data_IF_335619858514
#
_entry.id   IF_335619858514
#
_cell.length_a   1.000
_cell.length_b   1.000
_cell.length_c   1.000
_cell.angle_alpha   90.00
_cell.angle_beta   90.00
_cell.angle_gamma   90.00
#
_symmetry.space_group_name_H-M   'P 1'
#
loop_
_entity.id
_entity.type
_entity.pdbx_description
1 polymer ?
#
# COMPACT_ATOMS: atom_id res chain seq x y z
N UNK A 1 -43.52 -5.65 22.38
CA UNK A 1 -42.19 -4.46 22.70
C UNK A 1 -42.73 -3.16 22.46
N UNK A 2 -42.22 -2.40 23.04
CA UNK A 2 -42.02 -0.93 23.02
C UNK A 2 -41.38 -0.79 21.57
N UNK A 3 -41.21 0.46 20.99
CA UNK A 3 -40.70 1.37 20.00
C UNK A 3 -39.24 1.50 20.40
N UNK A 4 -39.29 1.99 22.12
CA UNK A 4 -37.69 1.91 22.75
C UNK A 4 -37.08 0.88 22.58
N UNK A 5 -37.61 -0.39 22.70
CA UNK A 5 -36.71 -1.52 22.65
C UNK A 5 -36.57 -2.46 21.22
N UNK A 6 -37.51 -1.44 20.36
CA UNK A 6 -36.95 -2.16 18.80
C UNK A 6 -35.78 -1.23 18.09
N UNK A 7 -35.58 0.40 18.97
CA UNK A 7 -34.44 1.10 18.54
C UNK A 7 -33.23 0.72 19.02
N UNK A 8 -33.19 0.37 20.87
CA UNK A 8 -31.99 -0.33 20.92
C UNK A 8 -31.06 -1.58 20.26
N UNK A 9 -31.74 -1.79 19.55
CA UNK A 9 -31.14 -2.99 18.57
C UNK A 9 -30.76 -3.02 17.27
N UNK A 10 -31.70 -1.92 16.37
CA UNK A 10 -31.67 -1.45 15.38
C UNK A 10 -30.38 -0.46 15.03
N UNK A 11 -29.50 0.36 16.43
CA UNK A 11 -28.70 1.11 15.96
C UNK A 11 -27.29 0.24 15.75
N UNK A 12 -27.39 -0.97 16.20
CA UNK A 12 -26.18 -2.12 16.68
C UNK A 12 -25.73 -2.87 15.13
N UNK A 13 -26.76 -3.04 14.47
CA UNK A 13 -26.62 -3.86 13.24
C UNK A 13 -27.02 -6.15 13.61
N UNK A 14 -27.77 -5.91 14.71
CA UNK A 14 -28.22 -6.87 15.55
C UNK A 14 -29.40 -7.31 15.04
N UNK A 15 -29.37 -8.42 14.05
CA UNK A 15 -30.37 -9.42 13.89
C UNK A 15 -30.73 -10.41 15.14
N UNK A 16 -31.41 -10.13 15.82
CA UNK A 16 -31.91 -10.63 17.33
C UNK A 16 -33.35 -10.96 16.75
N UNK A 17 -33.72 -12.11 17.02
CA UNK A 17 -35.29 -12.72 16.80
C UNK A 17 -35.74 -12.93 18.90
N UNK A 18 -36.13 -11.76 19.63
CA UNK A 18 -36.35 -12.10 20.54
C UNK A 18 -37.52 -13.08 21.10
N UNK A 19 -38.42 -13.27 20.43
CA UNK A 19 -38.85 -14.34 20.51
C UNK A 19 -38.70 -15.52 20.01
N UNK A 20 -37.19 -15.48 20.24
CA UNK A 20 -36.77 -17.04 20.88
C UNK A 20 -35.64 -16.92 21.67
N UNK A 21 -35.54 -15.52 22.31
CA UNK A 21 -34.51 -15.79 23.70
C UNK A 21 -35.23 -15.89 25.19
N UNK A 22 -34.65 -17.26 25.24
CA UNK A 22 -34.93 -17.80 26.85
C UNK A 22 -33.66 -17.81 27.87
N UNK A 23 -33.80 -17.18 28.77
CA UNK A 23 -34.31 -16.63 28.96
C UNK A 23 -34.99 -14.68 28.25
N UNK A 24 -35.95 -14.49 28.47
CA UNK A 24 -36.10 -12.81 28.20
C UNK A 24 -35.21 -12.26 28.79
N UNK A 25 -35.41 -10.95 28.39
CA UNK A 25 -34.22 -9.69 28.44
C UNK A 25 -35.33 -8.87 29.39
N UNK A 26 -34.75 -8.59 30.35
CA UNK A 26 -35.19 -7.45 31.53
C UNK A 26 -34.63 -5.64 31.01
N UNK A 27 -35.47 -4.94 30.14
CA UNK A 27 -35.08 -4.20 29.71
C UNK A 27 -34.78 -2.92 30.71
N UNK A 28 -35.64 -3.30 31.90
CA UNK A 28 -35.57 -2.11 33.12
C UNK A 28 -34.21 -2.50 33.87
N UNK A 29 -33.86 -3.56 33.64
CA UNK A 29 -32.27 -3.77 34.42
C UNK A 29 -31.40 -3.61 33.48
N UNK A 30 -31.54 -3.30 32.52
CA UNK A 30 -29.97 -3.64 31.45
C UNK A 30 -29.32 -2.29 32.19
N UNK A 31 -28.92 -1.70 32.49
CA UNK A 31 -27.86 -0.71 33.49
C UNK A 31 -27.40 -1.10 34.95
N UNK A 32 -28.71 -1.99 35.35
CA UNK A 32 -27.91 -3.18 36.75
C UNK A 32 -26.83 -4.01 36.49
N UNK A 33 -25.94 -3.72 36.86
CA UNK A 33 -24.22 -4.27 36.75
C UNK A 33 -24.88 -6.04 37.12
N UNK A 34 -25.07 -6.41 38.15
CA UNK A 34 -25.64 -7.85 38.72
C UNK A 34 -26.49 -8.55 37.50
N UNK A 35 -27.50 -7.81 37.54
CA UNK A 35 -27.83 -8.71 36.21
C UNK A 35 -27.74 -8.38 34.67
N UNK A 36 -27.26 -7.65 34.27
CA UNK A 36 -26.06 -7.58 32.77
C UNK A 36 -24.57 -8.74 33.06
N UNK A 37 -24.38 -8.60 34.31
CA UNK A 37 -23.22 -9.65 34.15
C UNK A 37 -23.60 -10.97 34.23
N UNK A 38 -24.78 -11.33 35.02
CA UNK A 38 -25.35 -12.69 34.97
C UNK A 38 -26.02 -13.52 33.76
N UNK A 39 -26.59 -12.29 33.13
CA UNK A 39 -27.06 -12.58 31.62
C UNK A 39 -25.83 -12.56 30.52
N UNK A 40 -24.96 -11.61 30.41
CA UNK A 40 -23.88 -12.22 30.09
C UNK A 40 -22.76 -13.44 30.14
N UNK A 41 -22.87 -13.94 31.67
CA UNK A 41 -21.98 -15.29 31.78
C UNK A 41 -23.19 -16.50 31.26
N UNK A 42 -24.28 -15.91 31.77
CA UNK A 42 -25.59 -16.82 31.09
C UNK A 42 -25.31 -17.59 29.72
N UNK A 43 -25.48 -16.01 28.87
CA UNK A 43 -25.30 -16.62 27.27
C UNK A 43 -23.86 -17.07 27.03
N UNK A 44 -22.91 -16.74 27.58
CA UNK A 44 -21.34 -17.06 27.24
C UNK A 44 -21.28 -18.18 27.68
N UNK A 45 -21.77 -19.03 28.61
CA UNK A 45 -21.67 -20.70 29.18
C UNK A 45 -22.93 -21.21 27.80
N UNK A 46 -23.72 -20.34 27.19
CA UNK A 46 -24.48 -21.16 26.25
C UNK A 46 -24.20 -21.21 25.03
N UNK A 47 -24.25 -22.73 24.46
CA UNK A 47 -24.32 -22.51 22.95
C UNK A 47 -25.22 -21.64 22.19
N UNK A 48 -26.24 -21.00 22.54
CA UNK A 48 -27.01 -20.26 21.90
C UNK A 48 -26.54 -19.15 21.34
N UNK A 49 -27.15 -19.14 19.92
CA UNK A 49 -26.49 -17.68 18.82
C UNK A 49 -27.24 -16.66 19.18
N UNK A 50 -28.65 -16.61 19.68
CA UNK A 50 -29.16 -16.03 20.13
C UNK A 50 -29.27 -14.99 21.32
N UNK A 51 -28.90 -15.80 22.32
CA UNK A 51 -28.40 -15.63 23.48
C UNK A 51 -27.12 -14.63 23.71
N UNK A 52 -26.67 -15.05 22.25
CA UNK A 52 -24.75 -14.60 22.41
C UNK A 52 -24.77 -13.36 21.53
N UNK A 53 -25.55 -13.31 20.79
CA UNK A 53 -26.17 -11.92 20.03
C UNK A 53 -26.91 -10.58 20.98
N UNK A 54 -27.61 -11.49 21.84
CA UNK A 54 -28.34 -10.22 22.96
C UNK A 54 -27.20 -9.83 23.87
N UNK A 55 -26.35 -10.85 24.40
CA UNK A 55 -25.17 -10.76 25.28
C UNK A 55 -24.37 -9.49 24.53
N UNK A 56 -23.95 -9.73 23.19
CA UNK A 56 -23.39 -8.12 22.60
C UNK A 56 -24.18 -6.87 22.61
N UNK A 57 -25.51 -7.02 22.33
CA UNK A 57 -26.38 -5.84 22.43
C UNK A 57 -26.17 -5.25 23.93
N UNK A 58 -26.77 -5.86 24.65
CA UNK A 58 -26.77 -5.80 26.47
C UNK A 58 -25.16 -5.04 26.50
N UNK A 59 -24.34 -5.58 26.05
CA UNK A 59 -22.63 -5.45 26.83
C UNK A 59 -22.43 -3.82 25.76
N UNK A 60 -22.95 -3.67 24.70
CA UNK A 60 -22.72 -2.13 23.79
C UNK A 60 -23.66 -1.20 24.58
N UNK A 61 -24.29 -1.86 25.00
CA UNK A 61 -25.61 -0.58 25.23
C UNK A 61 -25.08 0.01 27.13
N UNK A 62 -24.61 -0.90 27.49
CA UNK A 62 -24.27 -0.92 29.11
C UNK A 62 -23.08 0.31 29.25
N UNK A 63 -23.75 1.10 29.77
CA UNK A 63 -23.00 2.69 30.51
C UNK A 63 -21.26 2.73 30.88
N UNK A 64 -21.46 1.43 31.99
CA UNK A 64 -20.01 1.36 32.82
C UNK A 64 -19.03 0.33 32.16
N UNK A 65 -19.10 0.04 31.01
CA UNK A 65 -18.30 -1.11 29.83
C UNK A 65 -17.06 -1.71 30.51
N UNK A 66 -16.51 -0.48 31.53
CA UNK A 66 -15.37 -0.99 32.12
C UNK A 66 -15.37 -2.09 33.02
N UNK A 67 -16.62 -2.10 33.79
CA UNK A 67 -16.79 -3.23 34.86
C UNK A 67 -16.91 -4.57 33.84
N UNK A 68 -16.84 -4.44 32.78
CA UNK A 68 -17.19 -6.18 31.94
C UNK A 68 -16.07 -6.15 30.92
N UNK A 69 -14.70 -5.73 31.70
CA UNK A 69 -13.66 -6.77 30.34
C UNK A 69 -13.77 -8.06 30.68
N UNK A 70 -13.92 -8.89 31.59
CA UNK A 70 -13.94 -10.20 31.75
C UNK A 70 -14.85 -10.75 30.35
N UNK A 71 -15.92 -10.53 30.10
CA UNK A 71 -17.42 -10.51 29.36
C UNK A 71 -16.37 -10.22 27.87
N UNK A 72 -16.00 -9.08 27.37
CA UNK A 72 -15.66 -8.58 26.14
C UNK A 72 -14.48 -9.65 26.01
N UNK A 73 -13.32 -10.19 26.61
CA UNK A 73 -12.64 -10.93 26.19
C UNK A 73 -13.21 -12.16 25.82
N UNK A 74 -13.83 -13.10 26.40
CA UNK A 74 -14.87 -14.08 26.14
C UNK A 74 -15.45 -13.85 24.38
N UNK A 75 -16.54 -12.73 24.64
CA UNK A 75 -16.83 -12.44 23.22
C UNK A 75 -15.50 -12.45 22.06
N UNK A 76 -14.56 -11.93 22.58
CA UNK A 76 -13.76 -11.79 21.52
C UNK A 76 -13.29 -13.16 21.15
N UNK A 77 -13.39 -14.02 21.42
CA UNK A 77 -13.20 -15.53 20.61
C UNK A 77 -14.82 -16.75 20.69
N UNK A 78 -15.75 -15.63 21.15
CA UNK A 78 -16.69 -16.60 21.07
C UNK A 78 -17.71 -17.00 19.44
N UNK A 79 -17.80 -17.57 18.77
CA UNK A 79 -17.76 -18.17 17.33
C UNK A 79 -19.86 -18.08 17.38
N UNK A 80 -19.97 -17.40 18.34
CA UNK A 80 -22.09 -17.65 18.16
C UNK A 80 -22.24 -16.32 18.07
N UNK A 81 -21.76 -15.22 17.45
CA UNK A 81 -21.80 -13.54 16.76
C UNK A 81 -21.22 -13.14 16.21
N UNK A 82 -21.69 -11.96 15.81
CA UNK A 82 -20.67 -10.92 14.22
C UNK A 82 -20.35 -9.89 14.63
N UNK A 83 -19.77 -9.86 15.95
CA UNK A 83 -19.67 -8.63 16.59
C UNK A 83 -17.86 -8.56 16.85
N UNK A 84 -17.20 -9.50 16.72
CA UNK A 84 -16.03 -9.19 16.51
C UNK A 84 -14.94 -7.99 16.25
N UNK A 85 -15.18 -7.89 15.09
CA UNK A 85 -14.48 -6.31 14.62
C UNK A 85 -14.81 -5.08 15.73
N UNK A 86 -16.46 -4.73 15.83
CA UNK A 86 -16.84 -3.83 16.99
C UNK A 86 -16.09 -3.69 18.23
N UNK A 87 -16.16 -5.12 19.03
CA UNK A 87 -15.55 -5.26 20.55
C UNK A 87 -14.09 -5.05 20.11
N UNK A 88 -13.24 -5.78 19.19
CA UNK A 88 -12.31 -5.46 18.90
C UNK A 88 -11.20 -3.80 18.68
N UNK A 89 -12.38 -3.26 17.74
CA UNK A 89 -12.64 -1.28 18.11
C UNK A 89 -12.29 -0.55 19.22
N UNK A 90 -13.40 -1.30 20.07
CA UNK A 90 -14.05 -0.54 21.93
C UNK A 90 -12.49 -0.74 22.44
N UNK A 91 -12.12 -2.41 22.42
CA UNK A 91 -10.64 -2.72 22.97
C UNK A 91 -9.22 -1.21 22.32
N UNK A 92 -9.53 -1.32 21.07
CA UNK A 92 -8.43 -0.56 20.36
C UNK A 92 -8.80 1.27 21.09
N UNK A 93 -9.46 1.43 20.93
CA UNK A 93 -9.66 3.11 20.96
C UNK A 93 -9.73 3.20 22.73
N UNK A 94 -10.87 2.94 23.22
CA UNK A 94 -11.43 3.14 24.47
C UNK A 94 -10.78 2.52 26.01
N UNK A 95 -10.49 1.17 25.86
CA UNK A 95 -10.65 0.04 26.44
C UNK A 95 -9.20 -0.22 26.74
N UNK A 96 -8.70 -0.85 25.66
CA UNK A 96 -7.25 -1.43 25.90
C UNK A 96 -6.78 -1.98 27.23
N UNK A 97 -7.65 -2.87 27.97
CA UNK A 97 -7.35 -4.11 28.30
C UNK A 97 -6.21 -5.23 28.29
N UNK A 98 -5.14 -4.98 29.26
CA UNK A 98 -4.27 -5.82 29.59
C UNK A 98 -4.66 -7.44 29.19
N UNK A 99 -5.49 -7.74 29.92
CA UNK A 99 -6.37 -9.10 30.48
C UNK A 99 -6.94 -9.85 28.78
N UNK A 100 -6.80 -8.91 27.55
CA UNK A 100 -7.36 -9.40 26.39
C UNK A 100 -5.97 -9.87 25.63
N UNK A 101 -4.85 -9.84 25.93
CA UNK A 101 -3.90 -10.97 25.43
C UNK A 101 -3.76 -11.86 25.50
N UNK A 102 -4.35 -12.98 26.34
CA UNK A 102 -4.20 -13.99 25.99
C UNK A 102 -5.47 -14.38 25.08
N UNK A 103 -6.48 -13.75 25.11
CA UNK A 103 -7.81 -14.33 24.38
C UNK A 103 -7.55 -13.91 22.72
N UNK A 104 -6.71 -12.59 22.73
CA UNK A 104 -6.11 -12.19 21.40
C UNK A 104 -5.19 -13.45 20.42
N UNK A 105 -4.34 -13.71 21.87
CA UNK A 105 -3.73 -15.23 21.28
C UNK A 105 -4.25 -16.29 20.51
N UNK A 106 -5.40 -16.91 21.20
CA UNK A 106 -6.33 -17.79 20.90
C UNK A 106 -6.80 -17.33 19.47
N UNK A 107 -7.28 -16.47 19.26
CA UNK A 107 -8.00 -15.75 17.80
C UNK A 107 -6.52 -16.18 16.48
N UNK A 108 -5.40 -15.51 16.88
CA UNK A 108 -4.97 -15.86 16.31
C UNK A 108 -4.08 -17.27 15.46
N UNK A 109 -4.27 -18.39 16.84
CA UNK A 109 -3.96 -19.40 16.89
C UNK A 109 -4.93 -20.12 16.02
N UNK A 110 -6.29 -20.06 16.17
CA UNK A 110 -7.47 -20.57 15.56
C UNK A 110 -7.08 -20.35 13.96
N UNK A 111 -6.11 -19.53 13.51
CA UNK A 111 -6.19 -19.38 11.88
C UNK A 111 -7.61 -18.26 11.44
N UNK A 112 -8.56 -17.38 12.21
CA UNK A 112 -9.05 -17.02 11.86
C UNK A 112 -10.87 -18.02 11.32
N UNK A 113 -10.41 -19.12 12.02
CA UNK A 113 -11.50 -20.10 11.16
C UNK A 113 -13.25 -19.54 11.60
N UNK A 114 -13.54 -18.96 12.99
CA UNK A 114 -14.49 -18.78 12.79
C UNK A 114 -14.91 -17.50 12.67
N UNK A 115 -14.21 -16.47 12.37
CA UNK A 115 -14.41 -15.36 11.68
C UNK A 115 -14.47 -15.15 9.94
N UNK A 116 -14.56 -15.52 9.29
CA UNK A 116 -14.73 -16.12 8.42
C UNK A 116 -16.07 -15.49 7.66
N UNK A 117 -16.80 -15.35 8.35
CA UNK A 117 -18.10 -15.02 8.07
C UNK A 117 -18.41 -12.84 7.85
N UNK A 118 -17.23 -12.92 8.25
CA UNK A 118 -16.83 -11.59 7.79
C UNK A 118 -16.45 -11.39 6.21
N UNK A 119 -16.18 -11.92 5.31
CA UNK A 119 -15.53 -12.31 3.93
C UNK A 119 -14.61 -11.43 4.37
N UNK A 120 -13.55 -10.66 4.93
CA UNK A 120 -12.58 -10.44 5.13
C UNK A 120 -11.50 -11.27 5.16
N UNK A 121 -10.23 -11.00 4.23
CA UNK A 121 -8.99 -11.60 4.14
C UNK A 121 -8.20 -11.88 5.48
N UNK A 122 -7.55 -12.79 6.46
CA UNK A 122 -7.16 -13.56 7.06
C UNK A 122 -6.15 -12.18 7.42
N UNK A 123 -5.44 -11.34 6.82
CA UNK A 123 -4.90 -9.82 7.34
C UNK A 123 -5.48 -8.87 7.79
N UNK A 124 -6.64 -8.79 7.04
CA UNK A 124 -7.33 -7.75 7.26
C UNK A 124 -8.07 -8.05 8.65
N UNK A 125 -8.30 -9.41 9.44
CA UNK A 125 -8.64 -9.47 10.78
C UNK A 125 -7.55 -9.83 11.42
N UNK A 126 -6.03 -9.98 11.03
CA UNK A 126 -5.15 -9.87 11.67
C UNK A 126 -4.97 -8.46 12.20
N UNK A 127 -5.00 -7.41 10.73
CA UNK A 127 -4.47 -6.27 11.50
C UNK A 127 -5.92 -5.56 12.18
N UNK A 128 -6.59 -6.29 12.75
CA UNK A 128 -7.42 -5.34 14.16
C UNK A 128 -7.06 -5.85 15.42
N UNK A 129 -6.42 -7.05 15.62
CA UNK A 129 -5.80 -7.67 16.33
C UNK A 129 -4.25 -6.50 16.62
N UNK A 130 -4.04 -6.27 15.74
CA UNK A 130 -2.44 -6.08 15.59
C UNK A 130 -2.53 -4.71 16.42
N UNK A 131 -3.29 -3.84 15.77
CA UNK A 131 -3.62 -2.36 15.95
C UNK A 131 -4.27 -2.32 17.83
N UNK A 132 -5.30 -3.51 17.99
CA UNK A 132 -5.33 -3.80 19.59
C UNK A 132 -4.26 -4.23 20.36
N UNK A 133 -3.60 -5.20 20.15
CA UNK A 133 -2.17 -5.09 20.67
C UNK A 133 -1.24 -3.67 21.04
N UNK A 134 -1.04 -3.16 19.90
CA UNK A 134 -0.41 -2.07 19.80
C UNK A 134 -0.72 -0.83 21.21
N UNK A 135 -2.11 -0.60 21.19
CA UNK A 135 -2.86 0.31 21.62
C UNK A 135 -2.75 -0.08 23.31
N UNK A 136 -3.08 -1.69 23.56
CA UNK A 136 -2.70 -2.58 25.07
C UNK A 136 -1.14 -1.74 25.27
N UNK A 137 0.06 -2.03 24.23
CA UNK A 137 0.90 -1.44 24.67
C UNK A 137 1.55 -2.09 25.63
N UNK A 138 1.62 -2.97 26.39
CA UNK A 138 2.17 -4.21 27.68
C UNK A 138 3.38 -4.80 27.14
N UNK A 139 3.89 -5.24 28.08
CA UNK A 139 5.24 -6.42 27.79
C UNK A 139 4.95 -7.53 26.99
N UNK A 140 3.54 -8.09 27.59
CA UNK A 140 3.01 -9.01 26.80
C UNK A 140 2.27 -8.70 25.32
N UNK A 141 1.64 -7.82 25.52
CA UNK A 141 1.26 -7.55 24.04
C UNK A 141 1.90 -7.20 22.81
N UNK A 142 3.41 -6.50 23.40
CA UNK A 142 4.39 -6.64 22.71
C UNK A 142 5.17 -7.48 22.40
N UNK A 143 5.22 -8.73 23.30
CA UNK A 143 6.06 -10.01 23.43
C UNK A 143 5.03 -10.72 22.44
N UNK A 144 3.80 -11.03 22.59
CA UNK A 144 2.74 -11.30 21.54
C UNK A 144 2.80 -11.31 20.14
N UNK A 145 3.02 -9.98 19.83
CA UNK A 145 3.21 -9.21 18.69
C UNK A 145 4.77 -9.66 17.76
N UNK A 146 5.79 -9.47 18.88
CA UNK A 146 6.97 -9.59 18.57
C UNK A 146 6.98 -11.31 18.05
N UNK A 147 6.36 -12.47 18.69
CA UNK A 147 6.27 -13.36 18.13
C UNK A 147 5.27 -14.28 17.28
N UNK A 148 4.17 -13.46 17.19
CA UNK A 148 4.01 -13.78 15.76
C UNK A 148 4.19 -13.17 14.53
N UNK A 149 4.91 -11.94 14.68
CA UNK A 149 5.76 -11.44 13.84
C UNK A 149 6.76 -12.86 13.03
N UNK A 150 6.53 -13.78 13.60
CA UNK A 150 7.58 -15.28 13.15
C UNK A 150 6.75 -16.36 12.86
N UNK A 151 5.69 -15.49 12.59
CA UNK A 151 4.14 -16.63 12.11
C UNK A 151 4.27 -17.57 10.67
N UNK A 152 4.09 -18.58 10.81
CA UNK A 152 3.95 -19.11 9.42
C UNK A 152 2.69 -18.99 8.41
N UNK A 153 1.94 -18.14 9.08
CA UNK A 153 0.93 -17.49 8.54
C UNK A 153 1.37 -16.09 8.30
N UNK A 154 1.58 -15.64 6.56
CA UNK A 154 2.58 -14.51 6.33
C UNK A 154 1.69 -13.63 6.56
N UNK A 155 0.03 -13.71 6.57
CA UNK A 155 -0.58 -12.49 6.99
C UNK A 155 -0.90 -11.84 8.23
N UNK A 156 -0.79 -13.26 9.09
CA UNK A 156 -0.14 -12.51 10.28
C UNK A 156 0.66 -12.30 10.87
N UNK A 157 2.27 -13.05 9.81
CA UNK A 157 3.03 -12.42 10.53
C UNK A 157 3.31 -11.25 9.76
N UNK A 158 3.01 -10.52 8.69
CA UNK A 158 3.03 -9.45 8.44
C UNK A 158 2.33 -8.05 9.14
N UNK A 159 1.07 -8.58 9.52
CA UNK A 159 0.58 -7.29 10.39
C UNK A 159 1.30 -6.93 11.60
N UNK A 160 1.60 -7.75 12.25
CA UNK A 160 2.26 -8.24 13.90
C UNK A 160 3.66 -7.25 13.41
N UNK A 161 4.29 -7.56 12.43
CA UNK A 161 5.48 -7.17 12.22
C UNK A 161 5.95 -5.62 11.57
N UNK A 162 4.59 -5.10 10.97
CA UNK A 162 4.44 -4.13 10.49
C UNK A 162 3.98 -3.31 11.49
N UNK A 163 3.01 -3.60 12.87
CA UNK A 163 2.84 -2.62 13.71
C UNK A 163 3.59 -2.39 14.01
N UNK A 164 4.63 -3.34 15.13
CA UNK A 164 6.01 -3.28 15.80
C UNK A 164 6.60 -2.66 15.21
N UNK A 165 6.56 -2.51 13.89
CA UNK A 165 7.33 -1.57 12.84
C UNK A 165 6.70 0.58 13.08
N UNK A 166 5.68 0.72 12.91
CA UNK A 166 4.95 1.56 12.77
C UNK A 166 4.65 2.06 14.62
N UNK A 167 4.72 1.67 15.64
CA UNK A 167 4.21 1.65 17.25
C UNK A 167 5.44 2.48 17.31
N UNK A 168 6.92 1.60 17.12
CA UNK A 168 8.19 2.33 17.44
C UNK A 168 7.93 3.15 16.26
N UNK A 169 8.19 4.27 16.70
CA UNK A 169 9.14 5.91 16.47
C UNK A 169 10.09 5.10 14.85
N UNK A 170 9.63 5.32 13.85
CA UNK A 170 10.74 5.02 12.63
C UNK A 170 11.86 5.43 12.63
N UNK A 171 12.87 5.52 13.64
CA UNK A 171 13.63 6.76 14.03
C UNK A 171 14.61 5.38 14.74
N UNK A 172 13.73 4.40 15.35
CA UNK A 172 14.89 3.60 16.34
C UNK A 172 15.70 2.02 15.69
N UNK A 173 14.40 1.52 14.56
CA UNK A 173 14.71 0.11 13.77
C UNK A 173 15.91 0.39 12.76
N UNK A 174 16.41 1.79 12.73
CA UNK A 174 16.97 1.67 11.40
C UNK A 174 15.96 1.37 9.78
N UNK A 175 15.16 1.42 9.52
CA UNK A 175 14.36 1.14 8.34
C UNK A 175 13.92 2.55 7.88
N UNK A 176 14.86 3.03 7.06
CA UNK A 176 14.35 4.27 6.22
C UNK A 176 13.22 4.40 5.96
N UNK A 177 12.83 6.02 5.97
CA UNK A 177 11.66 6.22 5.36
C UNK A 177 12.04 6.45 4.12
N UNK A 178 11.57 6.32 3.02
CA UNK A 178 12.07 6.58 1.46
C UNK A 178 12.48 7.87 1.34
N UNK A 179 13.42 8.06 0.63
CA UNK A 179 14.18 9.55 0.44
C UNK A 179 12.80 10.32 -0.57
N UNK A 180 12.12 9.96 -0.67
CA UNK A 180 10.55 10.44 -1.79
C UNK A 180 10.26 11.09 -1.21
N UNK A 181 9.37 12.49 -1.56
CA UNK A 181 8.57 13.51 -1.01
C UNK A 181 7.34 12.52 -1.45
N UNK A 182 6.09 12.02 -0.22
CA UNK A 182 5.29 11.56 -0.86
C UNK A 182 3.84 12.51 -0.54
N UNK A 183 2.49 12.28 -1.57
CA UNK A 183 1.49 12.79 -1.31
C UNK A 183 0.38 11.44 -1.25
N UNK A 184 -0.58 11.90 -1.48
CA UNK A 184 -1.70 11.06 -1.54
C UNK A 184 -2.35 10.66 -3.22
N UNK A 185 -2.56 9.89 -3.44
CA UNK A 185 -2.94 9.32 -5.24
C UNK A 185 -3.27 9.99 -5.54
N UNK A 186 -4.89 10.20 -4.72
CA UNK A 186 -5.69 11.28 -5.38
C UNK A 186 -5.22 12.93 -5.51
N UNK A 187 -4.05 13.71 -4.83
CA UNK A 187 -3.97 14.64 -5.07
C UNK A 187 -2.50 14.19 -6.13
N UNK A 188 -2.09 13.53 -6.61
CA UNK A 188 -1.31 13.33 -7.74
C UNK A 188 -1.93 13.59 -9.28
N UNK A 189 -3.48 13.02 -9.05
CA UNK A 189 -4.15 12.84 -9.83
C UNK A 189 -5.06 13.72 -10.41
N UNK A 190 -4.86 14.82 -9.84
CA UNK A 190 -5.53 16.12 -9.78
C UNK A 190 -4.33 16.91 -10.24
N UNK A 191 -3.50 16.89 -10.22
CA UNK A 191 -2.38 17.85 -10.54
C UNK A 191 -1.56 17.23 -12.24
N UNK A 192 -1.77 15.97 -12.17
CA UNK A 192 -1.44 15.35 -13.85
C UNK A 192 -2.63 15.69 -14.52
N UNK A 193 -2.10 15.77 -16.19
CA UNK A 193 -2.96 15.64 -16.95
C UNK A 193 -3.73 14.03 -17.53
N UNK A 194 -4.91 14.46 -17.83
CA UNK A 194 -5.84 13.32 -18.39
C UNK A 194 -5.13 12.87 -19.63
N UNK A 195 -4.86 13.55 -20.38
CA UNK A 195 -4.31 12.94 -21.72
C UNK A 195 -2.95 13.71 -22.25
N UNK A 196 -2.49 12.82 -23.02
CA UNK A 196 -1.38 13.20 -23.98
C UNK A 196 0.22 12.25 -23.43
N UNK A 197 1.17 12.96 -23.96
CA UNK A 197 2.21 12.54 -23.65
C UNK A 197 3.33 13.21 -23.17
N UNK A 198 3.96 13.19 -21.56
CA UNK A 198 4.63 13.49 -20.85
C UNK A 198 5.87 12.76 -20.07
N UNK A 199 6.89 13.51 -19.66
CA UNK A 199 7.85 13.12 -18.70
C UNK A 199 7.35 13.43 -17.48
N UNK A 200 6.83 12.16 -17.20
CA UNK A 200 6.02 12.09 -15.75
C UNK A 200 7.30 11.59 -14.51
N UNK A 201 7.63 12.51 -13.44
CA UNK A 201 8.40 11.92 -12.35
C UNK A 201 8.70 12.38 -11.44
N UNK A 202 9.34 12.18 -9.94
CA UNK A 202 9.33 12.66 -8.66
C UNK A 202 10.81 13.41 -9.21
N UNK A 203 10.74 14.67 -8.88
CA UNK A 203 11.95 15.91 -8.82
C UNK A 203 11.83 16.64 -7.28
N UNK A 204 13.11 16.30 -6.62
CA UNK A 204 13.87 16.71 -6.01
C UNK A 204 15.16 17.52 -5.69
N UNK A 205 15.57 18.49 -5.61
CA UNK A 205 16.50 19.66 -6.01
C UNK A 205 17.52 19.06 -7.10
N UNK A 206 16.95 19.07 -8.29
CA UNK A 206 17.24 18.64 -9.37
C UNK A 206 17.82 17.12 -9.25
N UNK A 207 17.34 16.43 -8.61
CA UNK A 207 17.31 14.99 -8.69
C UNK A 207 16.04 14.27 -9.30
N UNK A 208 15.92 13.46 -10.51
CA UNK A 208 14.67 12.68 -10.80
C UNK A 208 15.12 11.15 -10.14
N UNK A 209 14.02 10.42 -9.66
CA UNK A 209 14.40 9.16 -9.94
C UNK A 209 13.09 8.41 -10.54
N UNK A 210 14.09 7.55 -10.56
CA UNK A 210 13.74 6.40 -12.03
C UNK A 210 13.51 5.05 -10.89
N UNK A 211 12.94 4.43 -11.03
CA UNK A 211 12.27 3.16 -11.07
C UNK A 211 12.34 2.04 -11.24
N UNK A 212 12.69 0.98 -10.47
CA UNK A 212 13.22 -0.34 -11.66
C UNK A 212 12.83 -1.82 -10.24
N UNK A 213 12.67 -2.62 -11.06
CA UNK A 213 12.05 -3.85 -10.28
C UNK A 213 13.38 -5.12 -10.72
N UNK A 214 13.55 -5.86 -9.75
CA UNK A 214 14.88 -6.88 -10.18
C UNK A 214 14.39 -8.06 -8.49
N UNK A 215 15.52 -9.14 -8.60
CA UNK A 215 15.24 -10.01 -7.81
C UNK A 215 16.74 -9.52 -6.30
N UNK A 216 16.24 -10.38 -5.42
CA UNK A 216 16.69 -10.04 -4.12
C UNK A 216 18.32 -9.88 -4.71
N UNK A 217 18.89 -10.97 -4.61
CA UNK A 217 20.54 -10.61 -5.28
C UNK A 217 20.81 -9.16 -6.08
N UNK A 218 20.40 -9.30 -7.00
CA UNK A 218 21.00 -7.94 -7.54
C UNK A 218 20.24 -6.46 -7.00
N UNK A 219 18.67 -6.79 -6.55
CA UNK A 219 18.42 -5.77 -5.68
C UNK A 219 19.75 -5.65 -4.65
N UNK A 220 19.93 -6.45 -4.30
CA UNK A 220 21.15 -5.96 -2.49
C UNK A 220 22.64 -5.81 -3.13
N UNK A 221 22.86 -6.31 -4.12
CA UNK A 221 24.11 -5.79 -4.69
C UNK A 221 24.50 -4.51 -5.15
N UNK A 222 23.04 -3.64 -5.78
CA UNK A 222 22.84 -2.45 -6.14
C UNK A 222 23.03 -1.67 -5.87
N UNK A 223 22.72 -1.71 -4.04
CA UNK A 223 22.21 -0.87 -2.90
C UNK A 223 22.94 -1.01 -2.43
N UNK A 224 24.10 -1.86 -2.08
CA UNK A 224 25.52 -2.03 -1.21
C UNK A 224 26.21 -1.15 -2.41
N UNK A 225 26.59 -1.13 -3.21
CA UNK A 225 27.64 -0.85 -3.99
C UNK A 225 27.24 0.56 -4.75
N UNK A 226 25.64 1.02 -4.70
CA UNK A 226 25.86 2.45 -5.28
C UNK A 226 25.84 2.03 -6.69
N UNK A 227 25.48 1.09 -7.47
CA UNK A 227 25.68 0.44 -9.05
C UNK A 227 25.24 -0.84 -9.30
N UNK A 228 24.79 -1.39 -10.02
CA UNK A 228 24.30 -2.27 -10.47
C UNK A 228 25.85 -3.07 -10.89
N UNK A 229 26.29 -4.22 -10.44
CA UNK A 229 27.48 -5.13 -10.90
C UNK A 229 27.06 -7.08 -11.28
N UNK A 230 27.19 -7.55 -10.12
CA UNK A 230 26.44 -9.10 -10.02
C UNK A 230 25.24 -9.47 -11.03
N UNK A 231 25.43 -10.36 -10.94
CA UNK A 231 23.94 -10.75 -11.76
C UNK A 231 22.90 -9.87 -12.76
N UNK A 232 23.13 -8.25 -12.81
CA UNK A 232 23.02 -7.37 -14.19
C UNK A 232 23.94 -7.68 -15.30
N UNK A 233 22.61 -8.37 -15.88
CA UNK A 233 23.16 -7.86 -18.14
C UNK A 233 23.24 -6.71 -18.04
N UNK A 234 24.75 -6.05 -19.05
CA UNK A 234 24.83 -4.95 -19.58
C UNK A 234 24.54 -5.48 -20.98
N UNK A 235 24.70 -6.51 -21.43
CA UNK A 235 24.43 -6.75 -22.73
C UNK A 235 23.09 -6.58 -23.20
N UNK A 236 22.28 -6.21 -22.22
CA UNK A 236 21.07 -6.18 -23.29
C UNK A 236 20.31 -4.64 -22.74
N UNK A 237 19.02 -4.58 -23.79
CA UNK A 237 18.64 -3.39 -23.10
C UNK A 237 18.18 -3.55 -21.63
N UNK A 238 18.19 -2.18 -21.16
CA UNK A 238 17.52 -2.04 -19.75
C UNK A 238 17.05 -1.28 -19.60
N UNK A 239 15.39 -0.88 -19.12
CA UNK A 239 14.32 -0.11 -19.51
C UNK A 239 13.98 0.60 -17.84
N UNK A 240 14.26 1.84 -17.57
CA UNK A 240 14.36 2.45 -16.60
C UNK A 240 13.10 3.38 -16.82
N UNK A 241 12.28 3.94 -15.44
CA UNK A 241 11.30 4.61 -15.55
C UNK A 241 10.98 5.29 -14.37
N UNK A 242 10.26 7.07 -14.73
CA UNK A 242 10.45 7.78 -13.44
C UNK A 242 9.27 7.48 -13.12
N UNK A 243 8.21 7.05 -13.83
CA UNK A 243 6.34 6.71 -12.92
C UNK A 243 6.47 5.63 -12.03
N UNK A 244 6.34 5.78 -11.32
CA UNK A 244 5.98 4.53 -9.91
C UNK A 244 4.90 3.84 -10.46
N UNK A 245 3.49 4.32 -10.54
CA UNK A 245 2.79 3.67 -10.93
C UNK A 245 2.58 2.72 -11.95
N UNK A 246 2.84 2.71 -13.23
CA UNK A 246 3.81 2.41 -14.33
C UNK A 246 4.96 0.89 -13.52
N UNK A 247 5.56 1.32 -12.64
CA UNK A 247 6.11 -0.04 -12.29
C UNK A 247 5.60 -0.53 -10.98
N UNK A 248 4.86 0.03 -10.41
CA UNK A 248 3.75 -1.14 -9.77
C UNK A 248 2.77 -2.28 -10.32
N UNK A 249 2.29 -1.67 -11.43
CA UNK A 249 1.51 -1.97 -12.71
C UNK A 249 2.65 -3.09 -13.32
N UNK A 250 3.55 -3.09 -13.46
CA UNK A 250 4.78 -3.65 -14.07
C UNK A 250 5.09 -4.97 -13.82
N UNK A 251 5.69 -4.77 -12.35
CA UNK A 251 6.14 -5.96 -11.09
C UNK A 251 5.44 -6.40 -10.28
N UNK A 252 4.10 -5.63 -10.83
CA UNK A 252 2.33 -6.64 -9.80
C UNK A 252 2.40 -6.33 -8.49
N UNK A 253 2.82 -4.82 -8.24
CA UNK A 253 3.03 -4.32 -6.82
C UNK A 253 4.37 -5.38 -5.83
N UNK A 254 5.91 -5.39 -6.99
CA UNK A 254 5.97 -6.32 -6.16
C UNK A 254 6.46 -7.94 -6.06
N UNK A 255 5.31 -8.44 -6.53
CA UNK A 255 4.55 -9.96 -6.47
C UNK A 255 5.25 -10.77 -7.53
N UNK A 256 5.66 -10.19 -8.76
CA UNK A 256 6.13 -11.09 -9.86
C UNK A 256 7.52 -11.63 -9.92
N UNK A 257 7.35 -12.93 -10.16
CA UNK A 257 8.97 -13.63 -9.91
C UNK A 257 9.79 -12.65 -10.93
N UNK A 258 10.90 -12.37 -10.14
CA UNK A 258 12.32 -12.24 -10.71
C UNK A 258 12.18 -10.16 -10.29
N UNK A 259 11.05 -9.99 -10.14
CA UNK A 259 10.99 -8.52 -9.67
C UNK A 259 10.29 -7.83 -8.03
N UNK A 260 10.69 -8.75 -7.43
CA UNK A 260 10.27 -8.87 -6.07
C UNK A 260 10.85 -7.35 -4.92
N UNK A 261 12.13 -6.92 -5.83
CA UNK A 261 12.66 -5.87 -4.87
C UNK A 261 12.53 -4.62 -6.03
N UNK A 262 11.84 -3.59 -5.44
CA UNK A 262 11.73 -1.83 -6.33
C UNK A 262 13.03 -1.45 -5.35
N UNK A 263 13.56 -0.72 -6.47
CA UNK A 263 14.58 0.01 -6.64
C UNK A 263 14.29 1.22 -7.02
N UNK A 264 14.33 2.73 -6.01
CA UNK A 264 14.16 4.24 -6.48
C UNK A 264 16.13 4.46 -6.51
N UNK A 265 15.92 5.09 -7.88
CA UNK A 265 17.32 5.16 -8.82
C UNK A 265 17.26 7.10 -8.68
N UNK A 266 18.86 7.73 -8.40
CA UNK A 266 18.61 8.81 -8.20
C UNK A 266 19.44 9.17 -9.13
N UNK A 267 19.21 10.29 -9.91
CA UNK A 267 19.47 10.68 -10.92
C UNK A 267 19.81 12.10 -11.06
N UNK A 268 21.05 12.80 -11.35
CA UNK A 268 20.78 14.14 -11.93
C UNK A 268 19.65 14.53 -13.33
N UNK A 269 19.20 15.50 -12.88
CA UNK A 269 18.41 16.15 -14.12
C UNK A 269 19.03 16.69 -15.59
N UNK A 270 20.29 17.41 -15.17
CA UNK A 270 21.14 17.33 -16.02
C UNK A 270 21.93 16.11 -16.97
N UNK A 271 21.68 15.31 -16.28
CA UNK A 271 22.55 13.91 -16.63
C UNK A 271 21.33 13.08 -17.47
N UNK A 272 19.98 13.03 -16.96
CA UNK A 272 18.50 12.70 -17.71
C UNK A 272 18.71 13.48 -18.89
N UNK A 273 18.85 15.17 -18.89
CA UNK A 273 18.81 15.75 -20.05
C UNK A 273 19.88 15.19 -21.06
N UNK A 274 21.16 14.31 -20.82
CA UNK A 274 21.96 14.30 -21.72
C UNK A 274 21.93 13.06 -22.27
N UNK A 275 20.71 12.25 -21.21
CA UNK A 275 20.61 10.72 -22.10
C UNK A 275 19.24 10.87 -23.19
N UNK A 276 18.27 12.01 -22.53
CA UNK A 276 17.53 12.27 -23.72
C UNK A 276 17.93 13.10 -24.88
N UNK A 277 18.94 13.55 -25.12
CA UNK A 277 19.80 14.12 -26.37
C UNK A 277 20.46 13.25 -26.94
N UNK A 278 20.38 11.78 -26.73
CA UNK A 278 20.86 10.70 -27.49
C UNK A 278 19.57 9.95 -28.03
N UNK A 279 18.17 10.15 -27.60
CA UNK A 279 17.30 9.23 -27.94
C UNK A 279 16.59 9.53 -28.91
N UNK A 280 16.31 7.60 -29.29
CA UNK A 280 15.22 8.02 -30.30
C UNK A 280 14.38 6.85 -30.07
N UNK A 281 13.06 7.05 -30.62
CA UNK A 281 11.58 6.69 -30.88
C UNK A 281 11.49 5.01 -30.88
N UNK A 282 11.48 4.28 -30.07
CA UNK A 282 10.87 2.84 -30.56
C UNK A 282 10.03 2.77 -31.22
N UNK A 283 9.23 3.17 -31.77
CA UNK A 283 8.49 3.31 -32.95
C UNK A 283 8.37 4.31 -33.78
N UNK A 284 8.56 4.42 -35.34
CA UNK A 284 8.43 4.91 -36.03
C UNK A 284 7.25 6.29 -36.22
N UNK A 285 7.61 7.79 -36.32
CA UNK A 285 6.71 8.63 -36.54
C UNK A 285 7.05 9.53 -37.53
N UNK A 286 6.26 9.91 -38.25
CA UNK A 286 6.28 10.82 -39.45
C UNK A 286 6.57 12.50 -38.89
N UNK A 287 6.20 12.80 -37.65
CA UNK A 287 6.68 14.09 -36.91
C UNK A 287 7.62 14.32 -36.72
N UNK A 288 8.64 13.18 -36.48
CA UNK A 288 10.22 13.00 -35.70
C UNK A 288 11.29 12.46 -36.71
N UNK A 289 10.80 11.65 -37.81
CA UNK A 289 11.75 11.61 -38.58
C UNK A 289 11.29 11.50 -40.41
N UNK A 290 12.31 11.76 -41.37
CA UNK A 290 12.02 12.42 -42.62
C UNK A 290 10.96 10.88 -43.13
N UNK A 291 11.86 9.47 -43.11
CA UNK A 291 11.44 8.39 -43.53
C UNK A 291 11.23 7.33 -42.34
N UNK A 292 11.02 5.87 -42.21
CA UNK A 292 11.19 4.68 -41.97
C UNK A 292 12.68 4.32 -41.93
N UNK A 293 13.56 4.17 -43.15
CA UNK A 293 14.74 4.43 -43.30
C UNK A 293 15.35 4.85 -42.37
N UNK A 294 15.79 6.38 -42.25
CA UNK A 294 16.50 7.04 -41.58
C UNK A 294 16.17 6.55 -39.92
N UNK A 295 14.92 6.24 -39.47
CA UNK A 295 14.63 6.34 -38.01
C UNK A 295 15.14 4.42 -37.84
N UNK A 296 14.83 3.51 -39.02
CA UNK A 296 15.69 2.33 -38.55
C UNK A 296 17.27 2.12 -38.42
N UNK A 297 17.28 3.08 -39.28
CA UNK A 297 19.19 3.52 -39.08
C UNK A 297 19.58 4.08 -37.81
N UNK A 298 19.28 5.24 -37.04
CA UNK A 298 18.61 5.85 -35.95
C UNK A 298 18.96 4.61 -35.20
N UNK A 299 17.96 3.84 -34.83
CA UNK A 299 16.92 2.88 -34.27
C UNK A 299 18.41 2.05 -33.48
N UNK A 300 19.10 1.32 -34.77
CA UNK A 300 20.22 0.86 -34.55
C UNK A 300 21.38 1.03 -34.05
N UNK A 301 21.74 2.43 -34.20
CA UNK A 301 23.47 2.93 -33.89
C UNK A 301 22.81 3.46 -32.63
N UNK A 302 21.63 4.23 -32.31
CA UNK A 302 21.56 5.10 -30.89
C UNK A 302 21.59 3.38 -29.50
N UNK A 303 22.02 3.89 -28.72
CA UNK A 303 22.16 3.65 -27.57
C UNK A 303 20.73 3.95 -26.66
N UNK A 304 20.03 4.90 -26.99
CA UNK A 304 18.83 5.00 -25.86
C UNK A 304 17.82 4.97 -26.63
N UNK A 305 16.27 4.72 -25.74
CA UNK A 305 15.44 4.38 -26.78
C UNK A 305 14.34 4.82 -25.81
N UNK A 306 13.60 5.71 -26.46
CA UNK A 306 11.73 6.11 -25.83
C UNK A 306 11.02 5.55 -26.27
N UNK A 307 10.11 4.97 -24.95
CA UNK A 307 8.61 4.21 -25.61
C UNK A 307 7.68 5.26 -24.77
N UNK A 308 6.74 5.13 -25.36
CA UNK A 308 5.47 6.03 -24.82
C UNK A 308 4.58 5.43 -24.32
N UNK A 309 4.22 4.74 -23.44
CA UNK A 309 3.32 3.59 -22.49
C UNK A 309 2.13 4.19 -21.74
N UNK A 310 0.85 4.03 -21.80
CA UNK A 310 -0.03 4.32 -20.63
C UNK A 310 0.57 4.46 -19.11
N UNK A 311 0.34 5.72 -18.42
CA UNK A 311 -0.09 5.46 -17.10
C UNK A 311 -1.01 4.63 -17.05
N UNK A 312 -0.60 4.35 -15.36
CA UNK A 312 -1.93 3.60 -14.52
C UNK A 312 -2.61 4.22 -13.46
N UNK A 313 -3.91 3.94 -13.10
CA UNK A 313 -4.59 4.28 -12.02
C UNK A 313 -4.17 3.23 -10.92
N UNK A 314 -4.46 3.47 -10.15
CA UNK A 314 -4.64 2.68 -8.60
C UNK A 314 -5.27 1.53 -8.63
N UNK A 315 -6.14 0.75 -9.38
CA UNK A 315 -6.41 0.12 -9.89
C UNK A 315 -5.44 -1.48 -11.02
N UNK A 316 -4.39 -0.33 -11.90
CA UNK A 316 -3.74 -0.83 -12.92
C UNK A 316 -4.36 -1.02 -14.09
N UNK A 317 -5.51 -0.22 -14.21
CA UNK A 317 -6.20 0.42 -15.45
C UNK A 317 -5.52 1.52 -16.35
N UNK A 318 -5.29 1.21 -17.53
CA UNK A 318 -4.77 2.10 -18.33
C UNK A 318 -5.54 3.27 -18.56
N UNK A 319 -4.23 4.74 -18.78
CA UNK A 319 -4.58 6.05 -18.24
C UNK A 319 -4.83 6.71 -20.22
N UNK A 320 -5.35 7.48 -20.38
CA UNK A 320 -5.06 8.20 -21.85
C UNK A 320 -4.15 9.02 -21.90
N UNK A 321 -3.36 8.96 -20.60
CA UNK A 321 -1.79 9.98 -20.22
C UNK A 321 -0.86 8.53 -21.04
N UNK A 322 0.03 9.13 -21.15
CA UNK A 322 1.69 8.23 -21.70
C UNK A 322 2.53 9.05 -20.55
N UNK A 323 3.08 8.17 -20.12
CA UNK A 323 4.50 8.35 -19.24
C UNK A 323 5.67 7.74 -19.96
N UNK A 324 6.72 8.43 -20.23
CA UNK A 324 8.04 8.14 -20.31
C UNK A 324 8.31 6.72 -20.20
N UNK A 325 8.76 6.03 -21.12
CA UNK A 325 9.66 4.76 -20.59
C UNK A 325 11.40 5.00 -21.47
N UNK A 326 12.51 4.92 -20.71
CA UNK A 326 13.89 5.47 -21.37
C UNK A 326 14.60 3.86 -21.53
N UNK A 327 14.95 3.27 -22.46
CA UNK A 327 15.88 1.72 -22.98
C UNK A 327 17.24 2.62 -22.98
N UNK A 328 18.08 1.79 -22.24
CA UNK A 328 19.40 1.96 -22.19
C UNK A 328 20.17 0.49 -22.24
N UNK A 329 21.21 0.93 -23.55
CA UNK A 329 22.14 -0.02 -23.68
C UNK A 329 23.73 0.25 -23.89
N UNK A 330 24.49 0.03 -24.37
CA UNK A 330 26.11 0.35 -25.00
C UNK A 330 26.54 0.79 -23.67
N UNK A 331 27.16 2.12 -24.62
CA UNK A 331 27.90 2.74 -23.73
C UNK A 331 27.19 3.99 -22.47
N UNK A 332 25.88 4.09 -23.23
CA UNK A 332 25.32 4.78 -22.44
C UNK A 332 24.68 4.33 -20.64
N UNK A 333 24.65 3.28 -21.02
CA UNK A 333 23.78 2.11 -20.07
C UNK A 333 25.32 2.20 -18.57
N UNK A 334 26.44 2.01 -19.55
CA UNK A 334 27.81 2.40 -18.40
C UNK A 334 27.83 3.21 -18.00
N UNK A 335 27.40 4.35 -18.92
CA UNK A 335 27.58 5.75 -18.08
C UNK A 335 26.46 5.54 -17.04
N UNK A 336 25.29 5.99 -17.52
CA UNK A 336 24.51 5.53 -16.69
C UNK A 336 24.49 4.45 -15.56
N UNK A 337 24.97 3.78 -15.00
CA UNK A 337 25.32 3.13 -13.94
C UNK A 337 27.17 3.42 -13.29
N UNK A 338 28.13 3.84 -13.76
CA UNK A 338 29.00 4.12 -13.31
C UNK A 338 29.45 6.12 -13.32
N UNK A 339 28.40 6.76 -13.90
CA UNK A 339 28.36 8.00 -13.83
C UNK A 339 27.48 8.71 -13.15
N UNK A 340 26.49 8.34 -13.93
CA UNK A 340 25.38 9.25 -13.37
C UNK A 340 24.26 8.72 -12.44
N UNK A 341 24.13 7.50 -11.87
CA UNK A 341 23.09 6.92 -10.52
C UNK A 341 23.97 7.74 -9.63
N UNK A 342 23.32 9.12 -8.52
CA UNK A 342 23.70 9.43 -7.78
C UNK A 342 23.29 8.52 -5.89
N UNK A 343 22.01 7.83 -6.19
CA UNK A 343 21.81 6.67 -4.80
C UNK A 343 21.29 5.76 -5.74
N UNK A 344 21.24 4.76 -5.25
CA UNK A 344 19.86 3.44 -5.10
C UNK A 344 19.71 3.08 -3.68
N UNK A 345 18.13 3.37 -3.68
CA UNK A 345 17.48 3.19 -2.67
C UNK A 345 16.23 1.81 -2.68
N UNK A 346 16.38 0.33 -1.88
CA UNK A 346 15.22 0.01 -1.60
C UNK A 346 14.58 0.51 -0.84
N UNK A 347 13.32 0.48 -2.04
CA UNK A 347 11.85 0.99 -1.52
C UNK A 347 10.91 -0.20 -1.58
N UNK A 348 11.38 -1.68 -1.39
CA UNK A 348 10.26 -2.87 -1.71
C UNK A 348 9.59 -2.63 -0.35
N UNK A 349 10.10 -2.11 0.99
CA UNK A 349 9.09 -2.10 1.74
C UNK A 349 8.01 -1.26 1.79
N UNK A 350 8.41 -0.10 1.75
CA UNK A 350 7.20 0.93 0.94
C UNK A 350 5.99 0.79 0.36
N UNK A 351 6.69 0.02 -1.09
CA UNK A 351 5.95 -0.74 -2.01
C UNK A 351 4.95 -2.10 -1.49
N UNK A 352 5.33 -2.72 -0.61
CA UNK A 352 4.71 -3.94 0.14
C UNK A 352 3.45 -2.97 1.27
N UNK A 353 3.73 -1.84 2.08
CA UNK A 353 2.95 -1.00 2.71
C UNK A 353 1.59 -0.21 1.65
N UNK A 354 2.00 -0.15 0.65
CA UNK A 354 1.22 0.68 -0.19
C UNK A 354 0.54 -0.28 -0.69
N UNK A 355 0.77 -1.66 -1.45
CA UNK A 355 0.16 -2.62 -1.80
C UNK A 355 -1.26 -3.11 -0.91
N UNK A 356 -0.60 -3.12 0.11
CA UNK A 356 -2.13 -4.06 1.47
C UNK A 356 -2.36 -2.58 1.68
N UNK A 357 -2.82 -1.54 1.49
CA UNK A 357 -3.67 -0.43 1.42
C UNK A 357 -4.49 0.29 0.63
N UNK A 358 -4.11 -0.21 -1.17
CA UNK A 358 -4.71 -0.42 -1.84
C UNK A 358 -5.69 -1.35 -1.97
N UNK A 359 -5.27 -2.56 -1.02
CA UNK A 359 -6.68 -3.62 -1.12
C UNK A 359 -7.51 -3.55 0.01
N UNK A 360 -7.06 -2.61 1.05
CA UNK A 360 -8.23 -2.39 1.86
C UNK A 360 -9.84 -1.63 1.13
N UNK A 361 -10.85 -1.32 2.06
CA UNK A 361 -11.76 -1.01 2.30
C UNK A 361 -12.03 0.63 2.00
N UNK A 362 -11.04 1.09 1.35
CA UNK A 362 -10.52 3.05 0.95
C UNK A 362 -9.50 3.25 0.76
N UNK A 363 -9.29 3.01 -1.11
CA UNK A 363 -8.00 3.62 -1.73
C UNK A 363 -7.49 5.28 -1.05
N UNK A 364 -8.18 5.95 -0.38
CA UNK A 364 -7.74 6.97 -0.07
C UNK A 364 -6.71 7.65 0.80
N UNK A 365 -5.67 6.48 1.26
CA UNK A 365 -4.68 6.19 1.62
C UNK A 365 -3.39 6.11 1.11
N UNK A 366 -3.54 5.60 0.10
CA UNK A 366 -2.61 5.31 -0.78
C UNK A 366 -1.69 6.61 -0.93
N UNK A 367 -0.41 6.46 -0.64
CA UNK A 367 0.68 7.03 -0.54
C UNK A 367 1.52 6.83 -1.88
N UNK A 368 2.38 7.99 -2.69
CA UNK A 368 2.76 7.71 -3.85
C UNK A 368 3.91 8.77 -4.04
N UNK A 369 5.10 9.00 -4.74
CA UNK A 369 5.78 9.57 -4.72
C UNK A 369 5.33 11.03 -5.44
N UNK A 370 5.42 11.79 -5.06
CA UNK A 370 5.29 13.48 -5.85
C UNK A 370 5.39 13.18 -7.30
N UNK A 371 5.01 13.13 -8.34
CA UNK A 371 5.26 13.25 -9.52
C UNK A 371 4.40 14.52 -10.17
N UNK A 372 5.19 14.90 -10.74
CA UNK A 372 4.59 16.00 -11.94
C UNK A 372 5.35 16.01 -13.04
N UNK A 373 4.98 16.86 -14.40
CA UNK A 373 5.45 16.50 -15.23
C UNK A 373 7.30 17.37 -15.05
N UNK A 374 8.21 17.10 -15.69
CA UNK A 374 9.20 17.61 -14.97
C UNK A 374 9.59 18.04 -16.37
N UNK A 375 10.03 19.42 -16.32
CA UNK A 375 10.32 20.92 -16.96
C UNK A 375 11.85 20.39 -17.23
N UNK A 376 12.15 20.21 -18.37
CA UNK A 376 13.83 20.53 -18.93
C UNK A 376 13.90 22.31 -18.79
N UNK A 377 14.87 22.53 -20.15
CA UNK A 377 15.20 24.01 -20.63
C UNK A 377 13.95 24.22 -21.87
N UNK A 378 13.22 25.46 -20.98
CA UNK A 378 12.51 26.34 -22.20
C UNK A 378 12.78 26.03 -23.54
N UNK A 379 13.47 25.22 -24.23
CA UNK A 379 14.33 25.72 -25.62
C UNK A 379 14.19 23.70 -25.76
N UNK A 380 14.84 22.62 -24.96
CA UNK A 380 14.44 21.31 -24.99
C UNK A 380 13.22 20.69 -25.54
N UNK A 381 13.69 19.67 -26.10
CA UNK A 381 12.10 18.78 -27.04
C UNK A 381 12.28 17.57 -26.56
N UNK A 382 12.09 16.98 -25.69
CA UNK A 382 11.34 15.47 -25.61
C UNK A 382 10.88 14.60 -26.79
N UNK A 383 11.91 13.93 -27.60
CA UNK A 383 11.19 13.10 -28.53
C UNK A 383 10.14 12.56 -28.73
N UNK A 384 9.41 12.73 -29.50
CA UNK A 384 7.86 12.28 -29.68
C UNK A 384 6.81 12.82 -28.56
N UNK A 385 6.67 13.78 -28.06
CA UNK A 385 6.42 14.29 -26.31
C UNK A 385 5.55 14.88 -27.34
N UNK A 386 3.85 15.62 -27.37
CA UNK A 386 3.17 16.46 -27.70
C UNK A 386 3.49 17.72 -28.15
N UNK A 387 3.93 17.87 -29.13
CA UNK A 387 3.74 19.57 -29.19
C UNK A 387 2.77 20.02 -30.01
N UNK A 388 2.73 21.43 -29.12
CA UNK A 388 1.61 22.93 -29.83
C UNK A 388 1.84 22.98 -31.32
N UNK A 389 1.46 23.52 -32.08
CA UNK A 389 1.96 24.13 -33.00
C UNK A 389 2.93 25.31 -33.16
N UNK A 390 2.56 26.14 -32.09
CA UNK A 390 3.50 26.98 -32.00
C UNK A 390 4.90 26.65 -31.46
N UNK A 391 4.91 25.50 -30.41
CA UNK A 391 6.32 24.84 -29.96
C UNK A 391 7.25 24.22 -31.25
N UNK A 392 6.76 23.80 -32.47
CA UNK A 392 6.55 23.94 -33.56
C UNK A 392 7.11 24.24 -34.38
N UNK A 393 6.81 25.39 -34.31
CA UNK A 393 7.36 26.66 -35.01
C UNK A 393 8.67 27.51 -35.11
N UNK A 394 8.77 27.78 -33.61
CA UNK A 394 9.41 28.07 -32.36
C UNK A 394 10.90 27.30 -32.93
N UNK A 395 11.01 25.59 -33.25
CA UNK A 395 11.62 24.78 -33.29
C UNK A 395 12.50 25.16 -34.94
N UNK A 396 11.55 25.09 -35.76
CA UNK A 396 11.86 25.14 -37.24
C UNK A 396 12.53 26.28 -37.35
N UNK A 397 12.40 27.80 -36.86
CA UNK A 397 13.01 29.06 -36.89
C UNK A 397 14.63 28.91 -36.16
N UNK A 398 14.49 28.28 -35.30
CA UNK A 398 16.33 28.06 -34.82
C UNK A 398 16.95 27.20 -35.65
N UNK A 399 16.64 26.03 -36.33
CA UNK A 399 17.20 25.65 -37.30
C UNK A 399 17.65 25.96 -38.43
N UNK A 400 16.96 27.04 -39.19
CA UNK A 400 17.58 27.82 -40.02
C UNK A 400 18.14 28.92 -39.55
#
# INVERSE_FOLDING_TARGET
MTDQEIIFFKEGNYEVNFEDLNPAIEFDLLQDLEYVSSYLEMALKSDNENLTKAACAIYFNFIEKRRLETYLNQLIINPNHRSHQRLVKHLQDDLKYPSSVPFIREVLESGFDYLQYSSSEEGVIAKWFSHALNSIGTEDAISLMKEYSKSSNIQIQYEMAYRLAKGQHLSTMGLSKPSLVLEYFEVREEKLPTKGMFFIGHEKNDIITFYAAFNKNIANDAVKNQKFNRGFNFKRMTWIKPGFMWMMHRSGWALKENQENILAISIKKSDVLKILNEAVLSSYSASEYKNEEEWKHRLMVSNVRIQWDPDHNEWGGKLERKAIQIGLKGETLLKFNSEYIQRIEDITEFVELQRVQRFGSSPRQLLVPKERIVEFDKNYHIIGQNRTIREKIKQLIKRK
#
